data_IF_487247264742
#
_entry.id   IF_487247264742
#
_cell.length_a   1.000
_cell.length_b   1.000
_cell.length_c   1.000
_cell.angle_alpha   90.00
_cell.angle_beta   90.00
_cell.angle_gamma   90.00
#
_symmetry.space_group_name_H-M   'P 1'
#
loop_
_entity.id
_entity.type
_entity.pdbx_description
1 polymer ?
#
# COMPACT_ATOMS: atom_id res chain seq x y z
N UNK A 1 -22.88 -8.91 -53.04
CA UNK A 1 -21.60 -8.88 -53.15
C UNK A 1 -20.66 -8.67 -52.12
N UNK A 2 -19.99 -9.98 -51.35
CA UNK A 2 -19.71 -10.41 -50.58
C UNK A 2 -18.08 -9.54 -50.43
N UNK A 3 -18.10 -8.36 -49.50
CA UNK A 3 -16.25 -8.12 -49.97
C UNK A 3 -15.34 -9.04 -49.60
N UNK A 4 -14.56 -9.05 -49.92
CA UNK A 4 -12.68 -9.54 -49.58
C UNK A 4 -13.22 -9.56 -48.25
N UNK A 5 -13.36 -10.11 -47.10
CA UNK A 5 -13.15 -10.45 -46.05
C UNK A 5 -11.82 -11.01 -45.70
N UNK A 6 -10.80 -10.52 -45.42
CA UNK A 6 -9.57 -10.68 -45.38
C UNK A 6 -9.35 -9.71 -43.72
N UNK A 7 -7.97 -10.16 -43.34
CA UNK A 7 -7.02 -9.74 -41.84
C UNK A 7 -6.99 -7.97 -42.14
N UNK A 8 -7.00 -7.63 -43.19
CA UNK A 8 -6.90 -6.15 -43.71
C UNK A 8 -8.41 -5.56 -43.43
N UNK A 9 -9.85 -6.55 -43.38
CA UNK A 9 -10.89 -5.10 -43.36
C UNK A 9 -11.31 -5.85 -41.59
N UNK A 10 -10.55 -7.11 -41.26
CA UNK A 10 -10.64 -7.03 -39.57
C UNK A 10 -10.23 -5.88 -38.72
N UNK A 11 -8.95 -5.12 -39.50
CA UNK A 11 -8.14 -4.77 -38.71
C UNK A 11 -9.08 -2.89 -38.85
N UNK A 12 -9.36 -2.99 -40.24
CA UNK A 12 -10.31 -1.52 -40.56
C UNK A 12 -11.85 -1.50 -40.23
N UNK A 13 -12.51 -2.79 -39.44
CA UNK A 13 -13.47 -2.64 -38.99
C UNK A 13 -13.07 -2.45 -37.34
N UNK A 14 -12.33 -2.32 -36.89
CA UNK A 14 -11.57 -1.68 -35.24
C UNK A 14 -11.90 -2.86 -34.69
N UNK A 15 -11.85 -4.25 -34.97
CA UNK A 15 -11.69 -5.46 -34.17
C UNK A 15 -9.71 -5.46 -33.54
N UNK A 16 -9.95 -5.56 -32.47
CA UNK A 16 -8.52 -5.85 -32.08
C UNK A 16 -7.65 -6.62 -31.99
N UNK A 17 -6.46 -6.84 -31.56
CA UNK A 17 -5.54 -8.06 -31.93
C UNK A 17 -6.43 -9.36 -31.76
N UNK A 18 -7.10 -9.19 -30.41
CA UNK A 18 -8.06 -10.53 -30.00
C UNK A 18 -9.54 -10.10 -29.84
N UNK A 19 -9.77 -10.85 -30.00
CA UNK A 19 -11.67 -11.00 -30.65
C UNK A 19 -12.64 -12.12 -30.01
N UNK A 20 -13.56 -12.06 -29.95
CA UNK A 20 -14.71 -12.94 -29.31
C UNK A 20 -15.57 -13.24 -30.77
N UNK A 21 -16.41 -14.19 -31.40
CA UNK A 21 -17.33 -14.47 -32.20
C UNK A 21 -18.27 -13.68 -32.06
N UNK A 22 -18.92 -13.32 -30.72
CA UNK A 22 -20.20 -12.22 -30.62
C UNK A 22 -19.62 -10.81 -30.70
N UNK A 23 -18.14 -10.19 -30.94
CA UNK A 23 -18.29 -8.76 -31.48
C UNK A 23 -17.78 -8.83 -33.12
N UNK A 24 -17.82 -10.01 -33.82
CA UNK A 24 -18.02 -9.88 -35.08
C UNK A 24 -19.30 -9.75 -35.86
N UNK A 25 -20.18 -10.43 -35.09
CA UNK A 25 -21.97 -10.25 -35.19
C UNK A 25 -22.40 -8.69 -36.23
N UNK A 26 -22.26 -8.09 -35.16
CA UNK A 26 -22.66 -6.88 -36.02
C UNK A 26 -21.63 -6.42 -37.41
N UNK A 27 -20.60 -6.84 -37.69
CA UNK A 27 -20.41 -6.69 -39.04
C UNK A 27 -20.41 -7.95 -39.61
N UNK A 28 -21.55 -8.55 -39.85
CA UNK A 28 -22.30 -9.41 -40.20
C UNK A 28 -21.37 -10.52 -40.95
N UNK A 29 -20.40 -10.96 -40.04
CA UNK A 29 -19.23 -11.98 -40.24
C UNK A 29 -19.89 -13.57 -39.33
N UNK A 30 -20.58 -14.07 -40.50
CA UNK A 30 -21.01 -15.27 -39.92
C UNK A 30 -19.82 -16.64 -39.12
N UNK A 31 -20.74 -17.70 -38.59
CA UNK A 31 -19.47 -18.77 -37.67
C UNK A 31 -18.76 -19.38 -39.04
N UNK A 32 -19.79 -19.51 -39.99
CA UNK A 32 -18.81 -20.28 -41.41
C UNK A 32 -17.82 -19.77 -41.84
N UNK A 33 -17.74 -18.41 -42.01
CA UNK A 33 -17.06 -17.33 -42.37
C UNK A 33 -15.45 -17.69 -41.41
N UNK A 34 -16.06 -17.33 -40.02
CA UNK A 34 -14.72 -17.49 -39.12
C UNK A 34 -14.30 -18.77 -39.59
N UNK A 35 -14.65 -20.15 -39.46
CA UNK A 35 -14.13 -21.43 -40.10
C UNK A 35 -13.51 -20.85 -41.29
N UNK A 36 -13.65 -20.63 -41.90
CA UNK A 36 -13.28 -20.35 -43.38
C UNK A 36 -11.86 -19.57 -43.30
N UNK A 37 -11.93 -18.33 -42.51
CA UNK A 37 -10.45 -17.50 -41.85
C UNK A 37 -9.73 -17.95 -41.36
N UNK A 38 -10.21 -19.29 -40.29
CA UNK A 38 -9.19 -20.06 -39.41
C UNK A 38 -8.41 -20.96 -40.06
N UNK A 39 -9.09 -21.58 -41.59
CA UNK A 39 -8.54 -22.61 -42.46
C UNK A 39 -7.16 -22.04 -43.59
N UNK A 40 -7.80 -20.45 -43.64
CA UNK A 40 -6.75 -19.66 -44.42
C UNK A 40 -5.65 -19.29 -43.48
N UNK A 41 -5.41 -19.69 -42.61
CA UNK A 41 -4.30 -19.05 -41.20
C UNK A 41 -4.67 -17.62 -41.27
N UNK A 42 -5.28 -16.83 -41.50
CA UNK A 42 -5.77 -15.15 -40.95
C UNK A 42 -6.34 -15.48 -39.86
N UNK A 43 -6.92 -15.70 -38.86
CA UNK A 43 -7.08 -15.97 -37.55
C UNK A 43 -6.72 -17.37 -36.78
N UNK A 44 -6.19 -16.91 -35.71
CA UNK A 44 -6.07 -18.18 -34.67
C UNK A 44 -6.90 -18.27 -34.03
N UNK A 45 -7.35 -19.83 -33.74
CA UNK A 45 -8.14 -19.62 -32.05
C UNK A 45 -7.49 -19.87 -30.48
N UNK A 46 -6.78 -18.84 -29.99
CA UNK A 46 -6.52 -18.61 -28.92
C UNK A 46 -6.79 -19.58 -27.49
N UNK A 47 -8.23 -20.24 -27.87
CA UNK A 47 -8.94 -21.01 -26.82
C UNK A 47 -10.54 -20.38 -25.94
N UNK A 48 -11.15 -21.34 -26.00
CA UNK A 48 -12.48 -21.17 -25.64
C UNK A 48 -13.42 -19.63 -26.20
N UNK A 49 -13.55 -19.93 -27.28
CA UNK A 49 -13.77 -19.03 -28.14
C UNK A 49 -13.40 -17.56 -28.21
N UNK A 50 -11.91 -17.60 -27.83
CA UNK A 50 -11.33 -16.30 -28.24
C UNK A 50 -10.52 -16.55 -29.31
N UNK A 51 -10.23 -16.06 -30.15
CA UNK A 51 -9.44 -15.61 -31.83
C UNK A 51 -8.25 -14.63 -31.38
N UNK A 52 -7.61 -14.75 -32.20
CA UNK A 52 -6.39 -13.96 -32.67
C UNK A 52 -6.20 -13.32 -34.49
N UNK A 53 -5.46 -12.47 -34.80
CA UNK A 53 -5.20 -11.88 -35.86
C UNK A 53 -3.67 -13.14 -35.74
N UNK A 54 -3.51 -13.28 -37.28
CA UNK A 54 -2.43 -14.55 -37.02
C UNK A 54 -0.85 -14.01 -37.36
N UNK A 55 -1.34 -12.59 -37.82
CA UNK A 55 -0.01 -11.67 -38.58
C UNK A 55 0.61 -10.84 -37.38
N UNK A 56 -0.49 -10.19 -35.98
CA UNK A 56 0.44 -9.98 -34.52
C UNK A 56 1.49 -10.62 -34.30
N UNK A 57 2.36 -10.51 -33.81
CA UNK A 57 3.44 -11.11 -33.33
C UNK A 57 3.61 -10.64 -31.44
N UNK A 58 3.41 -11.71 -30.75
CA UNK A 58 3.08 -11.59 -29.18
C UNK A 58 3.69 -10.50 -29.02
N UNK A 59 3.38 -9.75 -28.00
CA UNK A 59 4.25 -8.63 -27.36
C UNK A 59 4.41 -9.47 -25.91
N UNK A 60 5.21 -8.91 -24.84
CA UNK A 60 5.38 -9.10 -23.60
C UNK A 60 3.87 -9.05 -22.70
N UNK A 61 2.79 -8.04 -23.61
CA UNK A 61 1.76 -7.99 -22.77
C UNK A 61 0.90 -8.65 -23.40
N UNK A 62 0.90 -9.37 -24.35
CA UNK A 62 -0.22 -10.77 -24.85
C UNK A 62 -1.28 -11.54 -23.80
N UNK A 63 -0.44 -12.07 -22.66
CA UNK A 63 -0.86 -12.74 -22.11
C UNK A 63 -2.12 -11.80 -21.36
N UNK A 64 -1.79 -10.71 -20.74
CA UNK A 64 -2.78 -9.60 -19.87
C UNK A 64 -3.72 -9.32 -21.41
N UNK A 65 -3.36 -9.40 -22.05
CA UNK A 65 -4.87 -8.35 -23.51
C UNK A 65 -5.72 -9.79 -24.11
N UNK A 66 -5.07 -11.28 -23.75
CA UNK A 66 -5.58 -12.10 -23.99
C UNK A 66 -7.08 -12.50 -22.73
N UNK A 67 -6.30 -12.30 -21.37
CA UNK A 67 -7.10 -12.22 -19.97
C UNK A 67 -8.29 -10.93 -19.93
N UNK A 68 -7.85 -9.68 -20.53
CA UNK A 68 -8.86 -8.80 -20.52
C UNK A 68 -9.84 -8.91 -21.80
N UNK A 69 -10.06 -9.46 -22.60
CA UNK A 69 -10.38 -9.70 -24.22
C UNK A 69 -11.44 -11.18 -23.47
N UNK A 70 -11.18 -11.32 -22.32
CA UNK A 70 -11.79 -12.89 -22.14
C UNK A 70 -12.88 -12.43 -20.91
N UNK A 71 -12.29 -11.26 -20.15
CA UNK A 71 -13.20 -10.80 -18.85
C UNK A 71 -12.63 -9.37 -19.06
N UNK A 72 -13.76 -8.65 -19.76
CA UNK A 72 -13.87 -7.04 -20.23
C UNK A 72 -13.65 -6.24 -19.12
N UNK A 73 -14.87 -7.00 -18.16
CA UNK A 73 -14.84 -6.63 -16.50
C UNK A 73 -14.24 -6.64 -15.16
N UNK A 74 -12.94 -7.35 -15.79
CA UNK A 74 -11.89 -7.72 -14.57
C UNK A 74 -10.73 -6.26 -14.87
N UNK A 75 -10.16 -6.65 -14.08
CA UNK A 75 -8.95 -4.96 -13.70
C UNK A 75 -8.02 -5.75 -13.51
N UNK A 76 -7.14 -5.52 -14.34
CA UNK A 76 -5.57 -5.69 -13.67
C UNK A 76 -4.82 -5.25 -12.86
N UNK A 77 -4.54 -5.68 -12.35
CA UNK A 77 -3.52 -5.31 -11.07
C UNK A 77 -2.43 -6.26 -10.33
N UNK A 78 -2.03 -5.64 -8.95
CA UNK A 78 -0.72 -5.93 -8.21
C UNK A 78 0.19 -6.79 -9.18
N UNK A 79 0.84 -7.89 -9.18
CA UNK A 79 1.99 -7.88 -9.75
C UNK A 79 1.70 -7.82 -11.21
N UNK A 80 0.90 -7.93 -12.02
CA UNK A 80 0.50 -7.57 -13.32
C UNK A 80 0.62 -6.12 -13.89
N UNK A 81 0.15 -5.37 -12.63
CA UNK A 81 0.25 -4.23 -12.66
C UNK A 81 1.49 -3.64 -12.50
N UNK A 82 2.29 -4.07 -11.59
CA UNK A 82 3.62 -3.66 -11.04
C UNK A 82 4.56 -3.78 -12.71
N UNK A 83 4.47 -4.98 -13.12
CA UNK A 83 5.07 -5.23 -14.53
C UNK A 83 4.54 -4.26 -15.71
N UNK A 84 3.24 -3.93 -15.46
CA UNK A 84 3.09 -3.00 -16.82
C UNK A 84 3.81 -1.66 -16.11
N UNK A 85 3.87 -1.40 -14.91
CA UNK A 85 4.29 0.28 -15.05
C UNK A 85 6.01 0.13 -14.73
N UNK A 86 6.59 -0.98 -14.93
CA UNK A 86 7.92 -1.56 -14.46
C UNK A 86 8.64 -1.19 -13.30
N UNK A 87 7.75 -1.62 -12.17
CA UNK A 87 7.75 -1.01 -11.46
C UNK A 87 8.25 -2.58 -10.36
N UNK A 88 9.68 -2.62 -9.88
CA UNK A 88 9.97 -3.65 -9.47
C UNK A 88 10.40 -4.39 -10.29
N UNK A 89 11.41 -5.78 -10.24
CA UNK A 89 11.89 -7.11 -10.76
C UNK A 89 10.94 -8.46 -10.61
N UNK A 90 9.76 -8.13 -9.95
CA UNK A 90 8.82 -9.15 -10.39
C UNK A 90 8.54 -9.47 -11.74
N UNK A 91 8.63 -10.70 -12.16
CA UNK A 91 8.12 -10.97 -13.25
C UNK A 91 6.63 -12.42 -12.82
N UNK A 92 5.34 -11.77 -12.90
CA UNK A 92 4.59 -12.61 -12.15
C UNK A 92 4.16 -13.98 -13.89
N UNK A 93 4.26 -15.11 -13.27
CA UNK A 93 3.99 -16.25 -13.73
C UNK A 93 2.44 -16.38 -14.68
N UNK A 94 1.76 -15.68 -13.69
CA UNK A 94 0.11 -15.68 -13.90
C UNK A 94 -0.04 -14.06 -13.75
N UNK A 95 -0.90 -13.98 -14.97
CA UNK A 95 -1.94 -13.08 -14.98
C UNK A 95 -2.92 -12.30 -13.67
N UNK A 96 -2.38 -11.20 -13.01
CA UNK A 96 -2.95 -10.89 -11.78
C UNK A 96 -4.35 -10.37 -12.42
N UNK A 97 -5.61 -10.20 -11.85
CA UNK A 97 -6.71 -9.72 -12.19
C UNK A 97 -7.51 -9.56 -10.58
N UNK A 98 -8.24 -8.39 -10.43
CA UNK A 98 -9.17 -8.07 -9.55
C UNK A 98 -10.55 -8.35 -10.64
N UNK A 99 -11.71 -8.99 -9.91
CA UNK A 99 -13.14 -8.88 -10.14
C UNK A 99 -14.08 -8.49 -8.69
N UNK A 100 -14.91 -8.19 -9.26
CA UNK A 100 -15.98 -7.59 -7.94
C UNK A 100 -16.69 -9.43 -6.97
N UNK A 101 -16.58 -8.97 -6.41
CA UNK A 101 -17.60 -10.07 -5.20
C UNK A 101 -18.04 -11.07 -5.40
N UNK A 102 -19.08 -10.48 -6.20
CA UNK A 102 -20.41 -12.06 -6.59
C UNK A 102 -20.36 -12.02 -8.43
N UNK A 103 -18.95 -11.31 -8.91
CA UNK A 103 -18.56 -11.47 -9.93
C UNK A 103 -18.30 -13.25 -10.61
N UNK A 104 -18.17 -13.91 -11.69
CA UNK A 104 -18.44 -15.49 -11.86
C UNK A 104 -16.67 -15.18 -11.97
N UNK A 105 -15.77 -15.96 -11.84
CA UNK A 105 -14.02 -16.23 -12.03
C UNK A 105 -14.25 -16.15 -13.75
N UNK A 106 -13.05 -15.65 -14.76
CA UNK A 106 -13.15 -15.93 -16.23
C UNK A 106 -12.34 -17.35 -16.19
N UNK A 107 -12.97 -18.43 -17.13
CA UNK A 107 -11.99 -19.24 -17.48
C UNK A 107 -10.60 -18.84 -17.61
N UNK A 108 -9.52 -19.66 -17.45
CA UNK A 108 -8.33 -19.70 -17.45
C UNK A 108 -7.47 -20.07 -18.20
N UNK A 109 -8.47 -21.26 -19.59
CA UNK A 109 -7.51 -21.40 -20.43
C UNK A 109 -6.39 -21.54 -20.48
N UNK A 110 -5.35 -21.62 -21.41
CA UNK A 110 -3.84 -22.03 -21.47
C UNK A 110 -3.41 -20.55 -20.50
N UNK A 111 -3.64 -19.77 -19.85
CA UNK A 111 -2.79 -18.80 -19.26
C UNK A 111 -3.31 -19.06 -17.47
N UNK A 112 -2.09 -19.03 -17.35
CA UNK A 112 -2.34 -18.84 -15.69
C UNK A 112 -3.19 -17.48 -15.37
N UNK A 113 -4.01 -17.53 -14.61
CA UNK A 113 -5.13 -16.35 -14.09
C UNK A 113 -4.58 -16.83 -12.34
N UNK A 114 -4.23 -15.57 -12.16
CA UNK A 114 -3.74 -15.18 -10.51
C UNK A 114 -5.54 -14.24 -10.33
N UNK A 115 -6.78 -14.49 -9.67
CA UNK A 115 -7.37 -14.00 -8.98
C UNK A 115 -8.02 -13.34 -7.62
N UNK A 116 -8.07 -11.88 -7.47
CA UNK A 116 -8.47 -11.07 -6.04
C UNK A 116 -9.93 -10.73 -6.23
N UNK A 117 -10.23 -10.34 -5.23
CA UNK A 117 -11.43 -10.08 -4.94
C UNK A 117 -11.74 -8.79 -4.49
N UNK A 118 -12.46 -7.84 -5.26
CA UNK A 118 -12.70 -6.47 -4.97
C UNK A 118 -13.98 -5.78 -4.89
N UNK A 119 -14.34 -5.05 -3.19
CA UNK A 119 -15.21 -4.54 -3.17
C UNK A 119 -15.15 -3.42 -2.51
N UNK A 120 -16.48 -2.86 -2.46
CA UNK A 120 -16.98 -0.82 -2.69
C UNK A 120 -16.33 -0.11 -3.61
N UNK A 121 -15.39 0.85 -2.85
CA UNK A 121 -14.42 2.11 -3.10
C UNK A 121 -13.17 0.78 -4.09
N UNK A 122 -13.08 -0.01 -3.67
CA UNK A 122 -12.03 -0.59 -4.25
C UNK A 122 -12.26 -0.80 -5.99
N UNK A 123 -13.32 -0.65 -6.14
CA UNK A 123 -13.51 -1.23 -7.51
C UNK A 123 -13.52 0.12 -8.60
N UNK A 124 -13.59 1.38 -8.15
CA UNK A 124 -13.79 2.44 -8.61
C UNK A 124 -12.73 2.95 -8.46
N UNK A 125 -12.27 4.11 -7.12
CA UNK A 125 -11.24 4.51 -7.01
C UNK A 125 -9.59 4.40 -7.61
N UNK A 126 -8.79 5.04 -8.04
CA UNK A 126 -7.61 4.78 -8.63
C UNK A 126 -7.17 4.05 -9.99
N UNK A 127 -8.36 3.92 -10.26
CA UNK A 127 -8.37 2.57 -11.58
C UNK A 127 -8.01 3.67 -12.91
N UNK A 128 -7.53 3.04 -13.63
CA UNK A 128 -7.16 4.06 -15.27
C UNK A 128 -7.81 3.18 -16.35
N UNK A 129 -8.20 3.59 -17.11
CA UNK A 129 -8.91 2.52 -18.66
C UNK A 129 -7.00 2.66 -19.60
N UNK A 130 -7.01 1.55 -20.29
CA UNK A 130 -5.95 1.67 -20.98
C UNK A 130 -6.45 0.81 -21.84
N UNK A 131 -5.57 0.25 -23.27
CA UNK A 131 -5.52 -0.72 -23.71
C UNK A 131 -4.20 -1.71 -23.46
N UNK A 132 -4.62 -3.12 -23.67
CA UNK A 132 -2.93 -4.02 -24.28
C UNK A 132 -3.43 -4.71 -25.32
N UNK A 133 -3.05 -4.63 -26.50
CA UNK A 133 -2.93 -5.45 -27.74
C UNK A 133 -3.95 -4.94 -28.41
N UNK A 134 -4.39 -3.46 -28.75
CA UNK A 134 -5.78 -2.81 -28.48
C UNK A 134 -6.75 -3.61 -27.96
N UNK A 135 -6.80 -4.22 -27.60
CA UNK A 135 -8.27 -4.86 -25.91
C UNK A 135 -8.56 -3.90 -25.30
N UNK A 136 -9.41 -3.29 -24.76
CA UNK A 136 -9.71 -2.29 -24.12
C UNK A 136 -9.51 -2.58 -22.61
N UNK A 137 -8.82 -2.48 -21.34
CA UNK A 137 -8.64 -2.81 -20.08
C UNK A 137 -8.64 -2.08 -19.22
N UNK A 138 -9.00 -2.53 -18.06
CA UNK A 138 -8.60 -1.46 -16.62
C UNK A 138 -7.64 -2.11 -15.67
N UNK A 139 -6.79 -1.08 -14.77
CA UNK A 139 -5.51 -1.22 -14.37
C UNK A 139 -5.92 -0.61 -13.24
N UNK A 140 -5.12 -0.70 -12.20
CA UNK A 140 -5.23 0.44 -10.99
C UNK A 140 -3.80 0.91 -11.74
N UNK A 141 -4.00 2.16 -10.88
CA UNK A 141 -3.40 3.45 -10.95
C UNK A 141 -2.13 3.00 -10.08
N UNK A 142 -0.88 3.32 -10.45
CA UNK A 142 0.36 3.26 -9.82
C UNK A 142 0.54 3.42 -8.20
N UNK A 143 0.31 4.29 -7.86
CA UNK A 143 0.19 4.76 -6.49
C UNK A 143 -1.00 3.40 -5.34
N UNK A 144 -2.14 3.29 -6.57
CA UNK A 144 -3.21 2.55 -5.81
C UNK A 144 -2.83 1.06 -6.10
N UNK A 145 -1.93 0.52 -7.15
CA UNK A 145 -1.24 -0.50 -7.54
C UNK A 145 -0.08 -0.80 -6.14
N UNK A 146 0.76 -0.24 -5.62
CA UNK A 146 1.20 -0.31 -4.44
C UNK A 146 0.72 -0.52 -3.25
N UNK A 147 -0.34 0.52 -3.18
CA UNK A 147 -1.19 0.61 -1.53
C UNK A 147 -1.93 -0.84 -1.67
N UNK A 148 -2.19 -1.64 -2.84
CA UNK A 148 -2.91 -2.98 -2.76
C UNK A 148 -1.78 -4.01 -2.59
N UNK A 149 -0.59 -3.31 -2.95
CA UNK A 149 0.37 -4.49 -2.60
C UNK A 149 0.50 -4.98 -1.35
N UNK A 150 0.47 -3.60 -0.17
CA UNK A 150 0.49 -3.77 1.18
C UNK A 150 -0.91 -4.51 1.81
N UNK A 151 -1.89 -4.24 1.18
CA UNK A 151 -3.13 -5.16 1.31
C UNK A 151 -3.00 -6.43 1.11
N UNK A 152 -2.52 -6.78 0.76
CA UNK A 152 -2.16 -8.21 -0.50
C UNK A 152 -1.17 -8.65 0.12
N UNK A 153 -0.14 -7.90 0.64
CA UNK A 153 1.03 -8.76 0.53
C UNK A 153 1.50 -9.71 1.16
N UNK A 154 0.63 -10.58 1.68
CA UNK A 154 0.12 -12.37 2.53
C UNK A 154 0.37 -13.17 1.05
N UNK A 155 -0.55 -12.54 -0.04
CA UNK A 155 -0.47 -13.05 -1.56
C UNK A 155 0.48 -12.94 -2.24
N UNK A 156 1.09 -11.21 -2.55
CA UNK A 156 2.55 -11.57 -3.59
C UNK A 156 3.45 -11.53 -2.50
N UNK A 157 3.56 -11.50 -1.29
CA UNK A 157 5.21 -11.51 -0.73
C UNK A 157 4.99 -10.12 -0.07
N UNK A 158 5.83 -9.91 0.94
CA UNK A 158 6.27 -8.64 1.52
C UNK A 158 7.10 -7.65 1.13
N UNK A 159 8.26 -8.79 0.07
CA UNK A 159 9.40 -8.11 -0.31
C UNK A 159 9.13 -7.55 -1.42
N UNK A 160 7.80 -8.07 -2.85
CA UNK A 160 7.82 -7.65 -3.40
C UNK A 160 7.06 -6.45 -3.38
N UNK A 161 6.33 -5.86 -2.35
CA UNK A 161 5.41 -4.46 -1.45
C UNK A 161 6.43 -3.62 -1.30
N UNK A 162 7.46 -3.91 -0.60
CA UNK A 162 8.73 -3.03 -0.38
C UNK A 162 9.20 -2.85 -1.17
N UNK A 163 9.97 -3.48 -2.14
CA UNK A 163 10.38 -3.09 -3.33
C UNK A 163 9.44 -2.07 -4.24
N UNK A 164 8.38 -2.15 -4.18
CA UNK A 164 7.63 -1.68 -5.12
C UNK A 164 7.34 -0.03 -4.54
N UNK A 165 6.97 -0.18 -3.39
CA UNK A 165 7.01 1.18 -2.51
C UNK A 165 8.57 1.38 -2.85
N UNK A 166 9.84 0.88 -2.27
CA UNK A 166 11.18 1.76 -2.73
C UNK A 166 11.84 2.03 -3.83
N UNK A 167 11.48 1.85 -5.11
CA UNK A 167 11.48 1.77 -6.13
C UNK A 167 10.45 3.39 -6.36
N UNK A 168 9.35 3.77 -5.99
CA UNK A 168 8.55 4.58 -6.14
C UNK A 168 8.90 5.64 -5.63
N UNK A 169 9.49 5.50 -4.21
CA UNK A 169 9.89 6.21 -3.90
C UNK A 169 11.29 7.07 -4.16
N UNK A 170 12.40 6.44 -4.98
CA UNK A 170 13.31 6.60 -5.51
C UNK A 170 12.71 7.95 -6.68
N UNK A 171 11.68 7.55 -7.58
CA UNK A 171 11.52 8.13 -8.36
C UNK A 171 9.90 9.11 -8.00
N UNK A 172 10.33 9.65 -7.31
CA UNK A 172 9.08 10.91 -7.20
C UNK A 172 9.01 11.90 -8.02
N UNK A 173 9.30 11.65 -9.34
CA UNK A 173 9.07 12.62 -10.43
C UNK A 173 7.89 11.84 -11.27
N UNK A 174 8.17 10.25 -11.24
CA UNK A 174 6.85 9.68 -11.78
C UNK A 174 5.75 9.34 -11.68
N UNK A 175 5.48 9.48 -10.02
CA UNK A 175 4.59 8.94 -9.31
C UNK A 175 3.63 10.42 -8.34
N UNK A 176 3.01 11.51 -9.03
CA UNK A 176 3.24 12.42 -8.33
C UNK A 176 2.08 12.59 -7.03
N UNK A 177 0.95 11.28 -7.02
CA UNK A 177 -0.01 11.09 -6.05
C UNK A 177 0.63 10.59 -4.78
N UNK A 178 1.87 9.95 -4.81
CA UNK A 178 3.13 9.63 -3.37
C UNK A 178 2.98 11.07 -2.93
N UNK A 179 3.56 11.77 -3.21
CA UNK A 179 3.75 12.99 -2.66
C UNK A 179 3.10 13.49 -1.44
N UNK A 180 1.16 13.02 -1.45
CA UNK A 180 0.34 14.17 -0.75
C UNK A 180 -0.16 12.78 0.26
N UNK A 181 0.08 11.27 0.02
CA UNK A 181 -0.55 10.17 0.42
C UNK A 181 0.82 10.07 1.79
N UNK A 182 1.70 10.15 1.50
CA UNK A 182 2.91 10.64 2.52
C UNK A 182 2.82 12.26 3.44
N UNK A 183 1.53 12.98 3.37
CA UNK A 183 1.46 13.61 4.34
C UNK A 183 2.13 13.23 6.00
N UNK A 184 3.45 13.27 6.50
CA UNK A 184 4.27 12.57 7.69
C UNK A 184 3.24 12.67 9.21
N UNK A 185 2.35 12.03 8.87
CA UNK A 185 1.46 11.93 10.32
C UNK A 185 2.23 11.02 11.24
N UNK A 186 3.51 11.36 11.76
CA UNK A 186 4.05 10.63 12.52
C UNK A 186 3.69 10.15 14.02
N UNK A 187 2.97 11.03 14.34
CA UNK A 187 1.66 10.63 15.65
C UNK A 187 1.31 9.59 15.13
N UNK A 188 0.72 9.55 14.38
CA UNK A 188 -0.52 8.19 13.66
C UNK A 188 0.47 6.91 13.19
N UNK A 189 1.87 7.18 13.33
CA UNK A 189 2.90 5.94 12.94
C UNK A 189 3.12 5.62 13.95
N UNK A 190 3.19 6.59 14.83
CA UNK A 190 4.20 6.13 16.17
C UNK A 190 3.03 5.60 16.90
N UNK A 191 1.91 5.92 17.09
CA UNK A 191 0.17 5.19 17.84
C UNK A 191 0.29 4.14 17.19
N UNK A 192 0.20 3.91 16.01
CA UNK A 192 0.07 2.51 15.30
C UNK A 192 0.89 1.76 15.74
N UNK A 193 2.29 1.95 15.63
CA UNK A 193 3.36 0.79 16.29
C UNK A 193 3.07 0.80 17.27
N UNK A 194 3.07 1.63 18.50
CA UNK A 194 2.58 1.08 19.75
C UNK A 194 1.35 0.56 20.60
N UNK A 195 0.25 0.53 19.26
CA UNK A 195 -0.89 0.01 19.58
C UNK A 195 -0.73 -1.62 19.08
N UNK A 196 0.37 -1.51 17.75
CA UNK A 196 0.65 -3.35 17.39
C UNK A 196 1.36 -4.01 18.23
N UNK A 197 2.47 -3.47 18.84
CA UNK A 197 3.12 -4.06 19.98
C UNK A 197 2.22 -4.40 21.27
N UNK A 198 1.51 -3.28 21.73
CA UNK A 198 0.46 -3.70 23.04
C UNK A 198 -0.24 -4.88 22.39
N UNK A 199 -0.82 -4.60 21.48
CA UNK A 199 -1.60 -6.45 20.47
C UNK A 199 -0.19 -7.36 20.61
N UNK A 200 0.54 -7.18 20.15
CA UNK A 200 1.37 -8.77 19.98
C UNK A 200 1.87 -9.16 21.41
N UNK A 201 1.96 -8.10 22.53
CA UNK A 201 2.81 -8.63 23.78
C UNK A 201 1.05 -8.80 24.72
N UNK A 202 0.01 -8.69 24.10
CA UNK A 202 -1.35 -9.29 25.51
C UNK A 202 -1.23 -7.96 26.59
N UNK A 203 -0.87 -6.89 26.34
CA UNK A 203 -0.71 -5.63 26.96
C UNK A 203 -1.65 -4.56 26.71
N UNK A 204 -1.98 -3.75 27.77
CA UNK A 204 -3.05 -2.24 27.59
C UNK A 204 -2.41 -1.58 27.10
N UNK A 205 -3.34 -1.12 26.26
CA UNK A 205 -2.30 0.27 24.66
C UNK A 205 -2.14 1.55 25.81
N UNK A 206 -2.78 2.14 26.86
CA UNK A 206 -2.71 3.28 27.52
C UNK A 206 -1.11 2.75 27.93
N UNK A 207 -0.63 1.72 28.79
CA UNK A 207 0.44 1.78 29.41
C UNK A 207 2.34 2.08 28.25
N UNK A 208 1.78 1.73 27.10
CA UNK A 208 2.15 1.69 26.07
C UNK A 208 2.96 3.40 25.59
N UNK A 209 1.09 4.02 25.68
CA UNK A 209 1.25 5.27 25.44
C UNK A 209 1.97 6.15 26.83
N UNK A 210 2.18 5.67 28.04
CA UNK A 210 2.78 6.41 28.96
C UNK A 210 3.66 6.35 29.33
N UNK A 211 4.39 4.60 28.56
CA UNK A 211 5.76 4.10 28.99
C UNK A 211 6.19 4.62 27.96
N UNK A 212 5.92 5.28 26.39
CA UNK A 212 6.32 6.25 25.42
C UNK A 212 6.66 7.47 25.84
N UNK A 213 5.45 7.75 26.57
CA UNK A 213 5.53 9.86 26.85
C UNK A 213 6.70 9.76 27.83
N UNK A 214 7.02 8.85 28.81
CA UNK A 214 7.98 8.86 30.27
C UNK A 214 9.20 8.70 29.22
N UNK A 215 9.56 8.13 28.22
CA UNK A 215 11.34 7.51 27.89
C UNK A 215 11.33 8.90 27.21
N UNK A 216 10.19 9.50 26.28
CA UNK A 216 10.31 10.58 24.92
C UNK A 216 10.65 12.03 26.56
N UNK A 217 10.06 12.06 27.65
CA UNK A 217 10.31 12.89 28.33
C UNK A 217 12.17 13.06 29.10
N UNK A 218 12.13 12.00 29.66
CA UNK A 218 13.64 11.41 29.56
C UNK A 218 14.54 11.71 28.63
N UNK A 219 14.57 11.02 27.43
CA UNK A 219 15.25 12.02 26.28
C UNK A 219 15.63 13.36 26.13
N UNK A 220 14.53 14.41 26.67
CA UNK A 220 14.34 15.52 26.73
C UNK A 220 15.19 15.96 27.60
N UNK A 221 15.20 15.49 28.60
CA UNK A 221 15.74 16.06 30.12
C UNK A 221 17.25 15.63 29.65
N UNK A 222 17.79 14.50 29.00
CA UNK A 222 19.23 14.00 28.94
C UNK A 222 19.82 15.05 28.22
N UNK A 223 19.00 15.64 27.00
CA UNK A 223 19.47 16.52 25.98
C UNK A 223 19.28 18.31 26.39
N UNK A 224 18.72 18.70 27.25
CA UNK A 224 18.54 19.64 27.72
C UNK A 224 19.60 20.13 28.70
N UNK A 225 19.64 21.57 29.16
CA UNK A 225 20.97 22.07 30.12
C UNK A 225 20.17 21.28 31.32
N UNK A 226 18.93 21.31 31.90
CA UNK A 226 18.73 20.42 33.06
C UNK A 226 19.40 19.41 33.51
N UNK A 227 20.01 18.71 32.07
CA UNK A 227 20.60 17.37 32.49
C UNK A 227 21.64 17.40 34.05
N UNK A 228 22.28 17.97 33.74
CA UNK A 228 23.37 18.19 35.09
C UNK A 228 23.04 18.34 36.26
N UNK A 229 21.68 19.24 36.70
CA UNK A 229 20.93 19.16 38.47
C UNK A 229 19.93 18.19 37.82
N UNK A 230 19.48 17.02 37.42
CA UNK A 230 18.69 16.09 37.69
C UNK A 230 19.31 14.63 37.37
N UNK A 231 18.60 13.66 38.71
CA UNK A 231 19.37 12.54 38.70
C UNK A 231 17.82 11.86 38.81
N UNK A 232 17.75 10.34 37.75
CA UNK A 232 16.37 9.44 37.76
C UNK A 232 16.74 9.00 38.80
N UNK A 233 15.18 8.85 39.17
CA UNK A 233 15.20 7.61 40.40
C UNK A 233 14.18 6.75 40.47
N UNK A 234 13.48 6.13 41.18
CA UNK A 234 12.35 5.43 41.48
C UNK A 234 12.43 4.18 40.62
N UNK A 235 11.25 3.81 40.39
CA UNK A 235 10.74 2.79 39.49
C UNK A 235 11.40 2.94 37.86
N UNK A 236 11.56 4.05 37.66
CA UNK A 236 11.73 4.93 36.44
C UNK A 236 13.41 4.48 36.18
N UNK A 237 14.21 4.27 36.97
CA UNK A 237 15.59 4.27 37.61
C UNK A 237 15.33 2.51 37.03
N UNK A 238 14.86 1.49 37.51
CA UNK A 238 15.10 0.15 37.29
C UNK A 238 14.63 -0.02 36.29
N UNK A 239 13.74 0.17 35.49
CA UNK A 239 12.88 0.00 33.95
C UNK A 239 14.60 0.33 33.25
N UNK A 240 15.39 0.82 33.40
CA UNK A 240 16.54 1.27 32.56
C UNK A 240 17.75 -0.17 33.19
N UNK A 241 17.61 -0.15 33.80
CA UNK A 241 18.57 -1.38 34.77
C UNK A 241 18.04 -3.05 34.43
N UNK A 242 16.84 -3.08 34.41
CA UNK A 242 16.21 -4.57 34.58
C UNK A 242 15.60 -4.82 32.44
N UNK A 243 15.99 -5.87 32.25
CA UNK A 243 15.70 -6.66 30.84
C UNK A 243 13.97 -6.99 30.87
N UNK A 244 13.40 -7.39 32.11
CA UNK A 244 12.09 -7.00 32.39
C UNK A 244 11.44 -6.40 33.41
N UNK A 245 11.04 -4.94 33.10
CA UNK A 245 10.46 -4.32 34.37
C UNK A 245 9.51 -4.72 35.11
N UNK A 246 9.26 -5.28 36.44
CA UNK A 246 7.83 -6.28 37.25
C UNK A 246 7.36 -5.29 36.96
N UNK A 247 7.21 -3.84 36.73
CA UNK A 247 6.05 -2.94 36.70
C UNK A 247 6.07 -1.63 36.14
N UNK A 248 5.32 -1.40 35.02
CA UNK A 248 5.20 -0.19 34.44
C UNK A 248 4.81 0.94 35.48
N UNK A 249 5.75 1.58 35.13
CA UNK A 249 5.18 3.04 35.93
C UNK A 249 5.01 4.23 35.77
N UNK A 250 4.16 4.97 36.07
CA UNK A 250 3.69 5.62 35.13
C UNK A 250 3.65 7.39 35.54
N UNK A 251 4.44 7.09 36.66
CA UNK A 251 5.32 8.61 37.11
C UNK A 251 6.65 8.62 36.99
N UNK A 252 7.22 9.66 36.49
CA UNK A 252 8.72 9.91 37.00
C UNK A 252 9.25 10.11 37.96
N UNK A 253 10.49 9.95 38.68
CA UNK A 253 10.67 10.26 39.82
C UNK A 253 11.96 10.58 39.44
N UNK A 254 12.11 12.03 39.90
CA UNK A 254 13.60 12.86 39.45
C UNK A 254 14.33 13.18 40.95
N UNK A 255 15.06 13.08 41.31
CA UNK A 255 15.93 14.39 42.29
C UNK A 255 16.23 15.67 41.36
N UNK A 256 16.03 16.80 41.44
CA UNK A 256 16.61 17.80 41.13
C UNK A 256 17.24 18.55 42.25
N UNK A 257 18.39 19.41 41.81
CA UNK A 257 19.40 19.88 42.32
C UNK A 257 18.88 21.30 42.25
N UNK A 258 18.84 22.53 43.20
CA UNK A 258 18.73 23.63 42.94
C UNK A 258 17.59 24.34 43.81
N UNK A 259 16.95 25.85 43.05
CA UNK A 259 15.87 25.85 43.23
C UNK A 259 14.53 25.39 43.44
N UNK A 260 13.87 24.95 44.59
CA UNK A 260 12.36 24.29 44.47
C UNK A 260 11.51 24.91 44.42
N UNK A 261 11.16 26.37 44.11
CA UNK A 261 9.74 26.83 44.08
C UNK A 261 9.03 26.82 43.04
N UNK A 262 7.69 27.18 43.09
CA UNK A 262 7.29 26.74 41.96
C UNK A 262 7.39 27.29 40.89
N UNK A 263 8.09 28.29 40.39
CA UNK A 263 8.42 29.47 39.27
C UNK A 263 9.68 28.78 38.96
N UNK A 264 10.62 28.12 39.38
CA UNK A 264 11.74 27.49 39.91
C UNK A 264 11.70 26.00 38.87
N UNK A 265 10.91 25.35 39.34
CA UNK A 265 10.24 23.99 38.79
C UNK A 265 9.33 24.26 37.60
N UNK A 266 8.74 25.06 37.27
CA UNK A 266 8.03 25.70 36.01
C UNK A 266 9.20 25.85 34.73
N UNK A 267 9.87 26.66 35.02
CA UNK A 267 11.26 26.87 34.33
C UNK A 267 12.56 25.77 34.00
N UNK A 268 12.12 24.84 34.95
CA UNK A 268 12.92 23.40 34.61
C UNK A 268 12.56 22.84 33.72
N UNK A 269 11.04 22.22 33.99
CA UNK A 269 9.72 21.76 33.45
C UNK A 269 9.81 22.26 31.40
N UNK A 270 9.66 23.78 31.71
CA UNK A 270 9.87 23.92 30.16
C UNK A 270 10.82 23.84 29.40
N UNK A 271 11.87 24.29 29.96
CA UNK A 271 13.56 23.75 29.09
C UNK A 271 13.58 22.37 28.88
N UNK A 272 12.69 21.48 29.64
CA UNK A 272 13.02 20.00 29.19
C UNK A 272 11.69 20.08 27.84
N UNK A 273 10.71 19.99 27.89
CA UNK A 273 9.60 19.99 27.22
C UNK A 273 9.59 21.03 25.98
N UNK A 274 10.49 21.90 26.20
CA UNK A 274 10.59 22.63 24.89
C UNK A 274 11.49 21.98 24.12
N UNK A 275 12.07 20.79 24.18
CA UNK A 275 13.33 20.51 23.45
C UNK A 275 13.57 19.94 22.32
N UNK A 276 13.19 19.92 21.29
CA UNK A 276 13.25 19.82 19.52
C UNK A 276 12.85 18.28 19.54
N UNK A 277 11.88 17.74 19.19
CA UNK A 277 11.92 16.66 18.42
C UNK A 277 10.75 15.78 17.78
N UNK A 278 11.33 15.97 16.54
CA UNK A 278 10.00 16.74 15.16
C UNK A 278 9.57 14.78 14.95
N UNK A 279 10.59 13.79 15.40
CA UNK A 279 10.80 12.30 15.13
C UNK A 279 9.88 11.36 15.78
N UNK A 280 9.03 12.09 16.99
CA UNK A 280 8.60 11.20 18.20
C UNK A 280 7.29 11.44 18.31
N UNK A 281 6.90 12.86 17.25
CA UNK A 281 5.06 12.85 17.49
C UNK A 281 4.51 12.87 18.60
N UNK A 282 4.85 13.67 19.36
CA UNK A 282 4.65 13.78 21.25
C UNK A 282 4.82 15.64 21.06
N UNK A 283 3.95 16.09 22.16
CA UNK A 283 3.66 17.65 21.79
C UNK A 283 3.21 17.71 23.89
N UNK A 284 3.81 18.46 24.02
CA UNK A 284 3.89 19.04 25.92
C UNK A 284 3.44 19.82 25.89
N UNK A 285 2.08 20.29 26.31
CA UNK A 285 1.17 21.40 26.57
C UNK A 285 2.21 22.13 28.44
N UNK A 286 3.13 23.03 27.90
CA UNK A 286 3.64 23.15 29.17
C UNK A 286 2.32 24.44 29.71
N UNK A 287 1.54 25.06 28.57
CA UNK A 287 0.33 25.91 28.95
C UNK A 287 -0.19 25.42 30.72
N UNK A 288 -0.72 24.15 29.91
CA UNK A 288 -1.72 22.92 31.31
C UNK A 288 -0.24 22.44 32.13
N UNK A 289 0.80 22.88 32.65
CA UNK A 289 1.66 22.59 33.38
C UNK A 289 1.09 22.71 35.08
N UNK A 290 0.67 21.94 35.40
CA UNK A 290 0.32 22.11 36.95
C UNK A 290 1.49 21.98 38.10
N UNK A 291 1.63 22.61 38.88
CA UNK A 291 2.86 22.35 40.12
C UNK A 291 2.03 22.54 41.75
N UNK A 292 2.26 21.02 42.07
CA UNK A 292 1.77 21.12 43.64
C UNK A 292 2.87 20.51 44.45
N UNK A 293 2.59 20.62 45.50
CA UNK A 293 3.59 20.21 46.85
C UNK A 293 2.90 18.60 46.76
N UNK A 294 3.98 18.03 47.35
CA UNK A 294 3.98 16.45 47.41
C UNK A 294 3.25 16.67 48.68
N UNK A 295 2.08 16.58 49.54
CA UNK A 295 1.72 16.80 51.49
C UNK A 295 3.25 16.69 51.71
N UNK A 296 3.89 17.51 53.00
CA UNK A 296 4.70 17.17 53.54
C UNK A 296 3.55 17.32 54.90
N UNK A 297 2.38 16.45 55.17
CA UNK A 297 2.19 16.34 56.82
C UNK A 297 2.11 14.93 57.64
N UNK A 298 3.28 14.66 57.65
CA UNK A 298 3.75 13.42 58.60
C UNK A 298 4.92 13.82 59.85
#
# INVERSE_FOLDING_TARGET
MMADLNQETLHKAGIGNFFRPGQLEPLGITYHRLRQLEAEEAVERVGWGLYRLADVEPTERYSIASVCARAPNAIVCLLSALQVYEIGTQLPRQVWIAIPHKARPPSSGNIGIRLVRFSGAALSCGLQETKFEEVPARITSPVRTIVDCFRFQRLIGREAALEALQEALRDRKGYPGLRGAMSTNTEHSIRARLLNRARSEGTEFQLYLVRYACERFLYRLGASAARGHCILKGAGLLAVWMEEPYRATRDIDILAFGANDVEAIRAMMSTICNVPCPEDGLLFDIDTLDVSAIRDDQ
#
